data_IF_998568062487
#
_entry.id   IF_998568062487
#
_cell.length_a   1.000
_cell.length_b   1.000
_cell.length_c   1.000
_cell.angle_alpha   90.00
_cell.angle_beta   90.00
_cell.angle_gamma   90.00
#
_symmetry.space_group_name_H-M   'P 1'
#
loop_
_entity.id
_entity.type
_entity.pdbx_description
1 polymer ?
#
# COMPACT_ATOMS: atom_id res chain seq x y z
N UNK A 1 -14.23 10.62 -4.56
CA UNK A 1 -14.19 8.68 -4.57
C UNK A 1 -13.04 8.87 -4.37
N UNK A 2 -11.48 9.13 -4.55
CA UNK A 2 -10.36 8.60 -4.26
C UNK A 2 -10.24 8.51 -2.91
N UNK A 3 -10.84 9.39 -2.11
CA UNK A 3 -10.65 9.38 -0.33
C UNK A 3 -11.33 8.22 0.13
N UNK A 4 -12.63 7.96 -0.25
CA UNK A 4 -13.33 7.07 0.42
C UNK A 4 -12.51 5.60 -0.07
N UNK A 5 -11.70 5.49 -0.90
CA UNK A 5 -10.61 3.77 -1.03
C UNK A 5 -9.77 4.02 -0.14
N UNK A 6 -9.28 4.77 -0.09
CA UNK A 6 -7.74 5.53 0.88
C UNK A 6 -8.66 4.58 1.99
N UNK A 7 -9.65 5.30 2.58
CA UNK A 7 -10.59 5.00 4.04
C UNK A 7 -10.50 3.72 4.23
N UNK A 8 -11.69 3.04 3.11
CA UNK A 8 -11.61 1.55 3.38
C UNK A 8 -10.30 0.68 3.13
N UNK A 9 -9.50 1.07 2.03
CA UNK A 9 -8.43 0.32 1.86
C UNK A 9 -7.61 0.06 3.43
N UNK A 10 -7.86 1.52 4.53
CA UNK A 10 -7.21 1.83 5.91
C UNK A 10 -7.47 0.54 7.12
N UNK A 11 -8.89 0.54 6.75
CA UNK A 11 -9.67 -0.45 7.38
C UNK A 11 -9.60 -2.03 6.84
N UNK A 12 -9.33 -2.42 6.12
CA UNK A 12 -8.81 -3.41 5.57
C UNK A 12 -7.38 -3.88 6.01
N UNK A 13 -6.70 -2.83 5.89
CA UNK A 13 -5.60 -3.25 6.38
C UNK A 13 -5.06 -3.10 7.59
N UNK A 14 -5.72 -2.84 8.55
CA UNK A 14 -5.86 -2.76 9.93
C UNK A 14 -5.98 -3.96 10.47
N UNK A 15 -7.14 -4.26 10.21
CA UNK A 15 -8.09 -6.33 9.84
C UNK A 15 -6.76 -7.16 9.60
N UNK A 16 -6.36 -6.83 8.47
CA UNK A 16 -4.95 -7.63 8.08
C UNK A 16 -3.94 -7.99 8.61
N UNK A 17 -3.42 -6.81 9.29
CA UNK A 17 -1.92 -6.15 9.79
C UNK A 17 -2.43 -6.74 11.48
N UNK A 18 -3.28 -7.18 12.02
CA UNK A 18 -4.00 -7.82 13.80
C UNK A 18 -3.74 -9.09 13.11
N UNK A 19 -3.96 -9.65 12.05
CA UNK A 19 -4.18 -10.90 11.99
C UNK A 19 -2.73 -11.56 11.19
N UNK A 20 -2.46 -10.76 10.66
CA UNK A 20 -0.86 -11.20 10.38
C UNK A 20 0.32 -9.58 9.99
N UNK A 21 0.90 -10.15 11.62
CA UNK A 21 1.69 -9.07 12.13
C UNK A 21 3.14 -8.64 11.53
N UNK A 22 3.34 -9.91 10.66
CA UNK A 22 4.17 -9.61 9.39
C UNK A 22 3.74 -9.26 7.90
N UNK A 23 3.03 -9.17 7.89
CA UNK A 23 2.28 -8.55 6.30
C UNK A 23 2.93 -7.31 6.03
N UNK A 24 3.63 -7.41 4.65
CA UNK A 24 3.99 -6.32 4.29
C UNK A 24 3.20 -6.43 2.73
N UNK A 25 2.83 -4.66 2.28
CA UNK A 25 2.35 -4.21 1.05
C UNK A 25 3.52 -3.71 -0.23
N UNK A 26 2.95 -4.28 -0.87
CA UNK A 26 3.72 -3.43 -2.39
C UNK A 26 2.71 -3.53 -3.48
N UNK A 27 3.27 -3.18 -4.18
CA UNK A 27 2.15 -2.81 -5.59
C UNK A 27 2.52 -4.53 -6.72
N UNK A 28 1.49 -4.17 -7.57
CA UNK A 28 1.72 -5.39 -8.46
C UNK A 28 2.77 -5.26 -9.39
N UNK A 29 3.56 -3.83 -9.61
CA UNK A 29 4.90 -3.85 -10.29
C UNK A 29 5.67 -3.98 -9.79
N UNK A 30 5.59 -3.76 -8.58
CA UNK A 30 6.95 -3.87 -7.47
C UNK A 30 7.35 -5.77 -7.36
N UNK A 31 6.30 -6.47 -7.45
CA UNK A 31 6.41 -7.79 -8.10
C UNK A 31 6.66 -8.76 -8.96
N UNK A 32 6.20 -7.62 -9.92
CA UNK A 32 5.80 -8.19 -11.39
C UNK A 32 6.66 -7.18 -12.73
N UNK A 33 8.16 -6.66 -12.53
CA UNK A 33 8.74 -5.49 -13.07
C UNK A 33 8.25 -5.76 -14.67
N UNK A 34 7.81 -5.27 -15.54
CA UNK A 34 7.61 -5.39 -16.69
C UNK A 34 7.05 -5.69 -17.63
N UNK A 35 6.00 -6.41 -16.52
CA UNK A 35 4.66 -7.00 -16.91
C UNK A 35 3.64 -6.70 -16.30
N UNK A 36 3.81 -5.91 -14.93
CA UNK A 36 2.41 -5.54 -14.44
C UNK A 36 2.86 -3.78 -13.85
N UNK A 37 1.37 -3.06 -14.21
CA UNK A 37 2.34 -1.53 -13.95
C UNK A 37 1.14 -1.25 -13.36
N UNK A 38 -0.01 -1.49 -12.09
CA UNK A 38 -0.74 -1.09 -11.60
C UNK A 38 -0.01 -1.08 -10.22
N UNK A 39 -0.36 -0.36 -9.12
CA UNK A 39 -1.13 0.28 -8.94
C UNK A 39 -1.07 1.93 -9.70
N UNK A 40 0.16 1.80 -10.23
CA UNK A 40 0.58 2.79 -10.86
C UNK A 40 0.39 4.48 -10.09
N UNK A 41 0.94 5.14 -10.60
CA UNK A 41 1.12 6.59 -10.14
C UNK A 41 0.24 7.22 -9.22
N UNK A 42 -1.10 6.67 -9.65
CA UNK A 42 -2.01 7.25 -9.33
C UNK A 42 -2.60 6.67 -7.74
N UNK A 43 -1.64 5.45 -7.32
CA UNK A 43 -1.91 5.15 -6.29
C UNK A 43 -1.00 5.67 -5.22
N UNK A 44 -1.12 6.83 -4.36
CA UNK A 44 -0.25 7.47 -3.62
C UNK A 44 0.21 6.57 -2.11
N UNK A 45 1.36 6.07 -2.12
CA UNK A 45 1.92 5.38 -0.92
C UNK A 45 1.62 5.77 0.45
N UNK A 46 2.17 7.41 0.12
CA UNK A 46 2.46 8.31 0.85
C UNK A 46 0.80 8.77 1.46
N UNK A 47 0.02 8.89 1.11
CA UNK A 47 -1.46 8.97 1.42
C UNK A 47 -1.89 7.58 1.89
N UNK A 48 -1.57 6.56 1.65
CA UNK A 48 -1.86 5.45 2.05
C UNK A 48 -1.25 4.83 3.60
N UNK A 49 0.44 5.47 3.74
CA UNK A 49 0.80 5.21 5.02
C UNK A 49 -0.03 6.21 5.92
N UNK A 50 -0.38 7.68 5.69
CA UNK A 50 -1.05 8.33 6.88
C UNK A 50 -2.08 7.86 6.95
N UNK A 51 -2.95 7.16 6.54
CA UNK A 51 -4.37 6.62 6.64
C UNK A 51 -3.93 5.79 7.27
N UNK A 52 -3.03 4.76 7.05
CA UNK A 52 -3.06 3.17 7.81
C UNK A 52 -2.35 3.27 9.26
N UNK A 53 -1.06 4.27 9.29
CA UNK A 53 -0.55 4.93 10.15
C UNK A 53 0.71 3.38 9.91
N UNK A 54 0.78 2.32 8.89
CA UNK A 54 1.72 1.24 8.72
C UNK A 54 3.29 1.77 8.48
N UNK A 55 4.15 1.44 9.06
CA UNK A 55 5.12 1.41 9.26
C UNK A 55 6.07 1.51 7.80
N UNK A 56 6.98 2.40 7.48
CA UNK A 56 7.69 2.50 6.20
C UNK A 56 8.34 1.15 5.56
N UNK A 57 8.78 0.46 6.95
CA UNK A 57 9.32 -0.96 6.79
C UNK A 57 8.09 -2.26 6.72
N UNK A 58 7.41 -1.94 6.60
CA UNK A 58 6.43 -3.26 5.91
C UNK A 58 5.65 -2.07 3.98
N UNK A 59 6.54 -1.27 3.93
CA UNK A 59 6.14 -1.03 2.73
C UNK A 59 6.85 -0.67 1.87
N UNK A 60 7.86 -2.09 1.64
CA UNK A 60 9.26 -1.48 1.07
C UNK A 60 9.67 -1.23 -0.25
N UNK A 61 8.80 -0.92 -0.54
CA UNK A 61 9.07 -0.37 -2.22
C UNK A 61 7.99 0.74 -2.43
N UNK A 62 7.05 1.34 -1.60
CA UNK A 62 6.34 2.04 -1.98
C UNK A 62 6.59 3.84 -1.83
N UNK A 63 7.14 4.05 -0.58
CA UNK A 63 7.61 5.45 -0.38
C UNK A 63 9.25 5.58 -1.24
N UNK A 64 9.47 4.64 -2.30
CA UNK A 64 10.31 5.13 -2.77
C UNK A 64 10.03 5.57 -4.66
N UNK A 65 10.94 6.72 -4.92
CA UNK A 65 10.48 7.20 -6.04
C UNK A 65 10.41 6.18 -7.05
N UNK A 66 9.41 6.52 -7.33
CA UNK A 66 8.95 5.33 -9.26
C UNK A 66 9.56 6.04 -10.57
#
# INVERSE_FOLDING_TARGET
IEDIQYSILAKLSAQLSASYPNLKFAGHSDIAPGRKTDPGIQFSWQKFQAKTGISAKKIPFGLDPR
#
